data_IF_877334704424
#
_entry.id   IF_877334704424
#
_cell.length_a   1.000
_cell.length_b   1.000
_cell.length_c   1.000
_cell.angle_alpha   90.00
_cell.angle_beta   90.00
_cell.angle_gamma   90.00
#
_symmetry.space_group_name_H-M   'P 1'
#
loop_
_entity.id
_entity.type
_entity.pdbx_description
1 polymer ?
#
# COMPACT_ATOMS: atom_id res chain seq x y z
N UNK A 1 -12.72 -25.09 6.65
CA UNK A 1 -12.67 -24.03 5.74
C UNK A 1 -11.81 -24.54 4.15
N UNK A 2 -12.40 -24.09 3.15
CA UNK A 2 -11.55 -25.22 2.01
C UNK A 2 -10.49 -23.94 1.94
N UNK A 3 -9.18 -25.19 1.37
CA UNK A 3 -8.14 -24.20 1.38
C UNK A 3 -8.04 -23.58 -0.67
N UNK A 4 -8.07 -22.40 -0.17
CA UNK A 4 -7.47 -21.06 -1.13
C UNK A 4 -6.96 -21.70 -1.92
N UNK A 5 -7.00 -21.85 -3.21
CA UNK A 5 -6.40 -22.54 -4.39
C UNK A 5 -5.07 -21.44 -4.97
N UNK A 6 -4.16 -21.46 -5.19
CA UNK A 6 -3.34 -20.47 -6.17
C UNK A 6 -3.16 -18.73 -5.52
N UNK A 7 -2.78 -19.22 -4.14
CA UNK A 7 -1.99 -18.33 -3.37
C UNK A 7 -0.90 -17.46 -4.40
N UNK A 8 -0.35 -16.35 -4.31
CA UNK A 8 0.79 -15.48 -5.04
C UNK A 8 1.10 -14.64 -3.82
N UNK A 9 1.83 -14.77 -3.63
CA UNK A 9 3.05 -13.44 -2.76
C UNK A 9 3.73 -12.77 -3.50
N UNK A 10 3.30 -11.43 -3.83
CA UNK A 10 4.59 -10.23 -4.17
C UNK A 10 5.21 -9.61 -2.67
N UNK A 11 6.22 -8.77 -3.19
CA UNK A 11 7.75 -8.37 -2.23
C UNK A 11 7.78 -7.53 -3.15
N UNK A 12 7.42 -6.14 -2.61
CA UNK A 12 7.70 -4.75 -2.31
C UNK A 12 9.31 -4.40 -2.29
N UNK A 13 10.16 -3.85 -3.42
CA UNK A 13 10.94 -3.19 -2.70
C UNK A 13 11.62 -2.31 -1.61
N UNK A 14 10.35 -1.49 -1.13
CA UNK A 14 10.45 -1.22 0.10
C UNK A 14 9.79 -2.18 1.48
N UNK A 15 9.47 -3.37 1.35
CA UNK A 15 9.26 -4.30 2.13
C UNK A 15 10.94 -4.66 2.41
N UNK A 16 11.81 -4.90 1.11
CA UNK A 16 12.96 -5.64 1.37
C UNK A 16 13.92 -4.27 2.29
N UNK A 17 13.63 -3.41 1.93
CA UNK A 17 14.19 -2.55 2.59
C UNK A 17 13.80 -2.17 4.36
N UNK A 18 12.65 -2.46 4.47
CA UNK A 18 11.93 -2.62 6.00
C UNK A 18 12.78 -3.38 6.35
N UNK A 19 12.70 -4.93 6.18
CA UNK A 19 13.06 -6.10 6.44
C UNK A 19 14.33 -5.77 6.81
N UNK A 20 15.40 -5.18 6.10
CA UNK A 20 16.59 -5.09 6.12
C UNK A 20 16.98 -4.29 7.56
N UNK A 21 15.73 -3.57 7.85
CA UNK A 21 16.39 -2.47 9.04
C UNK A 21 15.56 -3.24 10.22
N UNK A 22 14.66 -4.34 9.92
CA UNK A 22 14.45 -4.78 11.35
C UNK A 22 15.56 -5.99 12.03
N UNK A 23 15.78 -5.78 13.35
CA UNK A 23 16.49 -6.60 14.01
C UNK A 23 17.00 -8.37 13.71
N UNK A 24 18.42 -8.48 13.54
CA UNK A 24 18.42 -9.59 12.66
C UNK A 24 17.54 -10.78 14.20
N UNK A 25 17.33 -10.81 15.48
CA UNK A 25 16.30 -11.67 15.93
C UNK A 25 14.97 -11.84 15.08
N UNK A 26 14.92 -11.13 14.94
CA UNK A 26 13.31 -10.27 14.73
C UNK A 26 12.94 -10.91 13.09
N UNK A 27 14.24 -10.75 11.85
CA UNK A 27 14.17 -11.29 10.84
C UNK A 27 13.83 -12.83 10.81
N UNK A 28 14.22 -13.78 11.56
CA UNK A 28 13.59 -15.15 11.57
C UNK A 28 12.37 -15.35 11.20
N UNK A 29 11.59 -14.37 11.81
CA UNK A 29 10.34 -14.42 12.67
C UNK A 29 9.15 -13.86 11.27
N UNK A 30 10.21 -12.72 10.55
CA UNK A 30 9.58 -12.49 9.44
C UNK A 30 9.97 -13.30 8.01
N UNK A 31 10.79 -14.03 8.21
CA UNK A 31 10.36 -15.43 6.97
C UNK A 31 10.14 -16.62 7.17
N UNK A 32 9.82 -16.61 8.03
CA UNK A 32 8.67 -17.60 9.16
C UNK A 32 7.32 -17.67 9.10
N UNK A 33 6.74 -16.17 8.89
CA UNK A 33 5.54 -15.60 8.75
C UNK A 33 5.44 -15.46 7.50
N UNK A 34 6.37 -14.88 6.21
CA UNK A 34 6.10 -15.11 4.57
C UNK A 34 6.00 -16.84 4.27
N UNK A 35 6.28 -17.78 5.19
CA UNK A 35 6.55 -19.03 4.56
C UNK A 35 5.15 -19.38 4.91
N UNK A 36 4.67 -19.04 6.28
CA UNK A 36 3.44 -19.70 6.50
C UNK A 36 2.15 -18.87 5.77
N UNK A 37 2.56 -17.49 5.69
CA UNK A 37 1.12 -16.75 5.03
C UNK A 37 1.22 -17.49 3.38
N UNK A 38 1.84 -17.48 2.81
CA UNK A 38 2.15 -18.64 1.36
C UNK A 38 1.31 -19.58 1.43
N UNK A 39 1.83 -20.10 2.48
CA UNK A 39 0.44 -21.43 2.67
C UNK A 39 -0.84 -21.29 2.83
N UNK A 40 -1.07 -20.45 4.36
CA UNK A 40 -2.77 -20.08 4.54
C UNK A 40 -2.27 -18.77 4.86
N UNK A 41 -3.21 -17.60 4.17
CA UNK A 41 -3.40 -16.25 4.91
C UNK A 41 -4.05 -15.45 5.63
N UNK A 42 -5.10 -16.83 5.74
CA UNK A 42 -6.42 -16.41 6.37
C UNK A 42 -5.97 -17.16 7.67
N UNK A 43 -4.94 -17.90 8.30
CA UNK A 43 -4.74 -18.61 9.35
C UNK A 43 -4.84 -17.70 10.53
N UNK A 44 -5.29 -18.43 12.03
CA UNK A 44 -5.58 -17.39 12.58
C UNK A 44 -4.62 -17.05 13.44
N UNK A 45 -3.45 -17.70 13.21
CA UNK A 45 -1.94 -17.19 13.60
C UNK A 45 -1.56 -15.69 13.30
N UNK A 46 -2.30 -15.34 11.88
CA UNK A 46 -1.62 -14.42 11.38
C UNK A 46 -2.85 -13.17 11.92
N UNK A 47 -3.99 -13.41 11.84
CA UNK A 47 -4.77 -12.38 12.60
C UNK A 47 -4.65 -11.18 11.37
N UNK A 48 -5.21 -11.36 10.69
CA UNK A 48 -5.19 -10.63 9.40
C UNK A 48 -6.20 -9.68 9.69
N UNK A 49 -6.58 -8.54 9.71
CA UNK A 49 -7.07 -7.29 10.18
C UNK A 49 -7.07 -6.35 9.24
N UNK A 50 -8.40 -5.72 8.42
CA UNK A 50 -8.48 -4.57 8.24
C UNK A 50 -8.71 -3.39 9.43
N UNK A 51 -7.82 -2.35 9.04
CA UNK A 51 -7.88 -1.08 9.76
C UNK A 51 -8.56 0.16 9.41
N UNK A 52 -9.65 0.48 10.01
CA UNK A 52 -10.48 1.80 9.38
C UNK A 52 -9.52 2.78 8.95
N UNK A 53 -8.75 3.38 9.60
CA UNK A 53 -7.35 4.33 9.66
C UNK A 53 -6.61 4.35 8.73
N UNK A 54 -6.58 3.18 7.76
CA UNK A 54 -5.64 3.69 6.66
C UNK A 54 -6.62 4.01 5.24
N UNK A 55 -6.00 4.91 4.81
CA UNK A 55 -6.96 5.94 3.69
C UNK A 55 -7.21 4.60 2.17
N UNK A 56 -6.24 3.62 2.27
CA UNK A 56 -6.38 2.71 1.47
C UNK A 56 -6.68 1.16 1.57
N UNK A 57 -8.30 1.09 1.30
CA UNK A 57 -9.55 -0.17 2.02
C UNK A 57 -8.91 -1.25 1.64
N UNK A 58 -7.90 -1.67 0.94
CA UNK A 58 -7.54 -2.97 0.61
C UNK A 58 -6.26 -3.03 1.40
N UNK A 59 -5.41 -2.42 2.21
CA UNK A 59 -4.49 -2.72 3.32
C UNK A 59 -5.29 -3.18 4.48
N UNK A 60 -3.82 -4.29 4.64
CA UNK A 60 -4.78 -5.06 6.01
C UNK A 60 -3.34 -5.26 7.13
N UNK A 61 -3.29 -4.95 8.00
CA UNK A 61 -2.34 -5.56 9.05
C UNK A 61 -2.45 -6.86 9.20
N UNK A 62 -0.83 -7.40 9.16
CA UNK A 62 -0.86 -8.80 9.74
C UNK A 62 -0.06 -8.89 10.88
N UNK A 63 -0.03 -10.14 11.33
CA UNK A 63 0.73 -10.61 13.23
C UNK A 63 2.36 -11.01 12.09
N UNK A 64 3.37 -10.42 12.28
CA UNK A 64 4.01 -11.26 12.76
C UNK A 64 4.83 -11.57 13.98
N UNK A 65 4.84 -11.11 15.23
CA UNK A 65 4.61 -11.17 16.32
C UNK A 65 4.15 -10.67 17.44
N UNK A 66 4.26 -10.67 19.09
CA UNK A 66 3.87 -9.58 19.76
C UNK A 66 3.69 -8.48 19.38
N UNK A 67 4.78 -7.79 19.10
CA UNK A 67 5.21 -6.41 18.51
C UNK A 67 5.53 -5.93 17.32
N UNK A 68 5.55 -6.93 15.95
CA UNK A 68 5.74 -6.24 14.91
C UNK A 68 4.61 -6.82 14.02
N UNK A 69 4.63 -5.84 13.02
CA UNK A 69 3.37 -6.20 12.30
C UNK A 69 3.26 -6.22 10.54
N UNK A 70 3.06 -7.14 9.74
CA UNK A 70 3.32 -6.56 8.52
C UNK A 70 2.67 -5.63 7.64
N UNK A 71 2.47 -4.98 6.94
CA UNK A 71 1.46 -4.20 6.04
C UNK A 71 1.34 -4.88 4.81
N UNK A 72 0.34 -5.28 4.52
CA UNK A 72 0.05 -6.10 3.25
C UNK A 72 -0.91 -5.36 1.96
N UNK A 73 -0.86 -5.45 0.90
CA UNK A 73 -2.33 -5.05 0.53
C UNK A 73 -2.91 -6.75 -0.53
N UNK A 74 -3.99 -6.75 -0.70
CA UNK A 74 -4.97 -7.88 -0.98
C UNK A 74 -5.55 -7.24 -2.24
N UNK A 75 -5.57 -7.86 -3.43
CA UNK A 75 -5.58 -7.20 -4.69
C UNK A 75 -7.36 -7.45 -4.62
N UNK A 76 -8.27 -6.59 -5.27
CA UNK A 76 -9.53 -6.70 -5.63
C UNK A 76 -9.93 -8.06 -6.17
N UNK A 77 -9.00 -8.56 -6.63
CA UNK A 77 -9.67 -9.77 -7.38
C UNK A 77 -8.72 -10.90 -7.09
N UNK A 78 -9.06 -12.32 -6.47
CA UNK A 78 -8.31 -13.45 -6.47
C UNK A 78 -7.22 -13.16 -5.35
N UNK A 79 -6.28 -14.27 -5.03
CA UNK A 79 -5.75 -14.40 -4.21
C UNK A 79 -4.57 -14.11 -4.31
N UNK A 80 -3.94 -12.74 -4.90
CA UNK A 80 -2.72 -12.22 -4.65
C UNK A 80 -2.87 -11.07 -3.39
N UNK A 81 -1.44 -11.51 -2.99
CA UNK A 81 -1.55 -10.77 -1.74
C UNK A 81 0.25 -9.49 -1.90
N UNK A 82 0.31 -8.99 -1.59
CA UNK A 82 1.74 -7.57 -1.39
C UNK A 82 2.36 -7.25 -0.19
N UNK A 83 3.09 -7.97 0.31
CA UNK A 83 4.24 -7.41 1.21
C UNK A 83 4.78 -6.05 0.96
N UNK A 84 4.20 -4.72 1.81
CA UNK A 84 4.47 -3.41 1.82
C UNK A 84 5.75 -3.21 2.49
N UNK A 85 5.29 -3.26 4.30
CA UNK A 85 6.26 -2.99 4.75
C UNK A 85 6.10 -3.81 6.34
N UNK A 86 7.59 -3.47 6.71
CA UNK A 86 7.03 -4.52 8.28
C UNK A 86 8.28 -4.08 9.44
N UNK A 87 7.59 -3.09 10.55
CA UNK A 87 8.05 -2.90 11.76
C UNK A 87 7.00 -2.89 12.89
N UNK A 88 7.87 -2.61 14.14
CA UNK A 88 6.94 -1.98 15.13
C UNK A 88 5.64 -2.15 15.05
N UNK A 89 4.88 -2.37 15.79
CA UNK A 89 3.31 -2.12 15.76
C UNK A 89 2.77 -0.85 15.32
N UNK A 90 3.40 0.15 16.28
CA UNK A 90 2.73 1.05 15.96
C UNK A 90 3.50 2.18 14.84
N UNK A 91 4.47 2.15 14.62
CA UNK A 91 5.14 2.38 13.50
C UNK A 91 4.59 1.98 12.00
N UNK A 92 4.43 0.98 11.95
CA UNK A 92 3.92 -0.52 10.76
C UNK A 92 2.45 0.65 10.36
N UNK A 93 1.86 0.84 11.30
CA UNK A 93 0.01 1.77 11.04
C UNK A 93 0.61 3.60 11.22
N UNK A 94 1.61 3.99 11.54
CA UNK A 94 1.46 5.33 11.23
C UNK A 94 2.29 5.32 9.53
N UNK A 95 3.07 4.31 9.19
CA UNK A 95 3.65 4.25 8.31
C UNK A 95 2.52 3.93 7.28
N UNK A 96 1.48 3.10 7.42
CA UNK A 96 0.39 3.05 6.30
C UNK A 96 -0.97 3.88 6.66
N UNK A 97 -1.07 4.55 7.39
CA UNK A 97 -2.19 5.29 7.71
C UNK A 97 -2.31 6.65 6.63
N UNK A 98 -1.83 6.91 6.04
CA UNK A 98 -1.57 7.77 4.76
C UNK A 98 -1.24 7.00 3.33
N UNK A 99 -0.92 5.63 3.05
CA UNK A 99 -0.22 5.05 2.41
C UNK A 99 -1.82 4.89 1.21
N UNK A 100 -1.63 5.28 0.02
CA UNK A 100 -1.93 4.49 -1.23
C UNK A 100 -1.10 3.54 -1.73
N UNK A 101 -1.23 2.24 -2.40
CA UNK A 101 0.14 1.61 -3.15
C UNK A 101 -1.61 0.77 -4.62
N UNK A 102 -0.74 1.58 -5.64
CA UNK A 102 -1.48 1.68 -6.87
C UNK A 102 -0.35 0.61 -8.08
N UNK A 103 -0.73 -0.06 -8.80
CA UNK A 103 -0.14 -0.64 -10.13
C UNK A 103 -0.12 0.48 -11.06
N UNK A 104 0.49 1.05 -11.65
CA UNK A 104 0.23 1.86 -13.17
C UNK A 104 0.36 0.95 -13.92
N UNK A 105 -1.08 1.21 -15.13
CA UNK A 105 -1.29 0.17 -15.88
C UNK A 105 -0.07 0.22 -17.07
N UNK A 106 0.18 1.33 -17.69
CA UNK A 106 1.18 1.56 -18.45
C UNK A 106 2.61 1.36 -18.14
N UNK A 107 2.74 1.43 -16.94
CA UNK A 107 4.80 1.22 -17.06
C UNK A 107 4.91 -0.56 -16.20
N UNK A 108 3.31 -0.92 -15.41
CA UNK A 108 3.46 -1.46 -14.76
C UNK A 108 4.16 -2.21 -13.49
N UNK A 109 4.86 -0.69 -12.96
CA UNK A 109 5.38 -0.20 -12.04
C UNK A 109 4.58 -0.48 -10.13
N UNK A 110 4.96 -0.89 -9.63
CA UNK A 110 4.03 -0.63 -8.19
C UNK A 110 4.60 0.53 -7.67
N UNK A 111 3.60 1.39 -7.33
CA UNK A 111 3.34 3.21 -6.96
C UNK A 111 2.63 2.50 -5.14
N UNK A 112 3.99 3.46 -4.26
CA UNK A 112 3.30 3.48 -2.83
C UNK A 112 3.66 4.92 -2.91
N UNK A 113 2.96 5.79 -2.35
CA UNK A 113 2.34 7.04 -1.72
C UNK A 113 1.83 7.57 -1.11
N UNK A 114 1.79 8.52 -0.81
CA UNK A 114 1.53 9.14 0.99
C UNK A 114 0.26 10.29 0.19
N UNK A 115 -1.05 10.11 0.80
CA UNK A 115 -2.29 11.22 0.80
C UNK A 115 -2.45 11.73 1.92
N UNK A 116 -2.12 13.19 1.28
CA UNK A 116 -2.38 13.61 2.91
C UNK A 116 -4.12 14.71 1.89
N UNK A 117 -4.43 14.75 3.30
CA UNK A 117 -6.58 15.24 3.55
C UNK A 117 -5.99 16.99 2.74
N UNK A 118 -4.82 17.47 2.84
CA UNK A 118 -4.54 18.89 2.47
C UNK A 118 -4.22 18.95 1.07
N UNK A 119 -4.06 18.07 0.09
CA UNK A 119 -4.54 17.91 -1.51
C UNK A 119 -5.60 18.03 -1.74
N UNK A 120 -6.83 17.50 -1.17
CA UNK A 120 -8.51 17.43 -1.29
C UNK A 120 -8.85 18.59 -1.46
N UNK A 121 -8.97 19.37 -0.46
CA UNK A 121 -9.39 21.22 -0.22
C UNK A 121 -8.72 21.73 -1.44
N UNK A 122 -7.65 21.63 -2.03
CA UNK A 122 -7.49 23.11 -3.13
C UNK A 122 -8.75 22.81 -4.54
N UNK A 123 -9.13 21.75 -4.27
CA UNK A 123 -9.87 21.26 -5.50
C UNK A 123 -11.20 22.03 -5.24
N UNK A 124 -11.99 22.16 -3.71
CA UNK A 124 -12.95 22.39 -2.67
C UNK A 124 -13.21 23.81 -2.90
N UNK A 125 -13.08 24.83 -2.87
CA UNK A 125 -12.85 26.43 -2.82
C UNK A 125 -12.65 27.59 -3.59
N UNK A 126 -12.45 26.86 -5.31
CA UNK A 126 -12.67 28.03 -6.19
C UNK A 126 -13.86 27.53 -7.12
N UNK A 127 -15.31 27.57 -6.39
CA UNK A 127 -16.68 27.36 -7.58
C UNK A 127 -17.37 28.42 -7.31
N UNK A 128 -16.69 29.53 -7.19
CA UNK A 128 -17.09 30.69 -7.15
C UNK A 128 -16.06 31.79 -7.51
N UNK A 129 -15.68 32.12 -8.75
CA UNK A 129 -15.42 33.19 -9.47
C UNK A 129 -14.69 33.06 -11.05
N UNK A 130 -15.02 32.86 -12.27
CA UNK A 130 -14.23 32.89 -13.37
C UNK A 130 -13.70 33.77 -13.55
N UNK A 131 -12.11 33.82 -13.15
CA UNK A 131 -11.09 34.71 -13.71
C UNK A 131 -10.32 34.04 -14.57
N UNK A 132 -9.99 34.95 -15.56
CA UNK A 132 -9.31 34.36 -16.46
C UNK A 132 -8.13 33.68 -16.60
N UNK A 133 -7.69 32.59 -15.77
CA UNK A 133 -6.30 32.22 -15.66
C UNK A 133 -5.96 31.99 -16.85
N UNK A 134 -4.75 32.65 -16.92
CA UNK A 134 -3.71 31.92 -17.68
C UNK A 134 -3.86 30.48 -18.19
N UNK A 135 -3.07 29.74 -19.03
CA UNK A 135 -3.37 28.43 -19.32
C UNK A 135 -3.01 27.76 -18.13
N UNK A 136 -3.23 27.09 -17.00
CA UNK A 136 -2.44 26.61 -15.96
C UNK A 136 -0.65 25.68 -16.06
N UNK A 137 0.35 26.04 -15.81
CA UNK A 137 1.75 25.44 -16.30
C UNK A 137 1.47 23.67 -16.70
N UNK A 138 0.54 23.25 -16.68
CA UNK A 138 0.55 21.92 -17.32
C UNK A 138 -0.84 21.73 -18.09
N UNK A 139 -1.63 23.31 -18.46
CA UNK A 139 -2.73 23.13 -19.44
C UNK A 139 -2.56 22.46 -20.70
N UNK A 140 -1.21 22.14 -21.32
CA UNK A 140 -0.80 21.68 -22.94
C UNK A 140 -0.22 20.21 -22.79
N UNK A 141 -0.51 19.91 -21.59
CA UNK A 141 0.02 18.13 -21.08
C UNK A 141 -1.20 17.45 -20.94
N UNK A 142 -1.43 16.50 -22.06
CA UNK A 142 -3.12 15.62 -21.37
C UNK A 142 -2.30 14.36 -20.57
N UNK A 143 -3.34 14.29 -19.67
CA UNK A 143 -3.47 13.00 -18.37
C UNK A 143 -2.72 12.05 -18.89
N UNK A 144 -2.51 11.38 -20.10
CA UNK A 144 -1.74 10.17 -20.60
C UNK A 144 -0.35 10.09 -20.70
N UNK A 145 -0.26 11.62 -20.97
CA UNK A 145 1.58 11.63 -20.31
C UNK A 145 1.61 11.86 -19.20
N UNK A 146 1.01 12.38 -18.38
CA UNK A 146 1.21 12.57 -17.35
C UNK A 146 1.18 10.90 -16.35
N UNK A 147 0.31 9.66 -16.87
CA UNK A 147 0.34 8.17 -16.55
C UNK A 147 1.66 7.90 -17.25
N UNK A 148 2.39 7.67 -18.35
CA UNK A 148 3.50 7.86 -18.43
C UNK A 148 4.15 7.69 -17.67
N UNK A 149 4.96 8.95 -16.96
CA UNK A 149 5.72 9.85 -15.89
C UNK A 149 5.28 8.95 -14.80
N UNK A 150 4.32 7.83 -14.48
CA UNK A 150 4.17 7.88 -13.45
C UNK A 150 2.96 8.27 -12.10
N UNK A 151 2.75 9.45 -12.58
CA UNK A 151 1.49 10.24 -12.03
C UNK A 151 0.00 9.33 -12.01
N UNK A 152 -0.39 8.98 -11.04
CA UNK A 152 -1.73 8.77 -10.87
C UNK A 152 -3.27 8.96 -11.23
N UNK A 153 -3.67 8.24 -11.34
CA UNK A 153 -5.04 9.36 -12.14
C UNK A 153 -5.78 9.92 -11.04
N UNK A 154 -5.90 9.60 -9.80
CA UNK A 154 -6.76 9.81 -8.15
C UNK A 154 -5.87 10.55 -7.38
#
# INVERSE_FOLDING_TARGET
MPAIKNIKVAISSEFMTAFAAVPKKMQGKVLEFITKFRNNPMSASINYEKIVQFKDSNLRSVRIDKSYRGIIKKSDTGNVYMLLWVDHHDKAYEWAKNKKCNINPETGSLQIYDVDDTQLFEISTDKEEIKTYQEGLFASIHNRHLLKLGVPEE
#
